data_IF_612653937916
#
_entry.id   IF_612653937916
#
_cell.length_a   1.000
_cell.length_b   1.000
_cell.length_c   1.000
_cell.angle_alpha   90.00
_cell.angle_beta   90.00
_cell.angle_gamma   90.00
#
_symmetry.space_group_name_H-M   'P 1'
#
loop_
_entity.id
_entity.type
_entity.pdbx_description
1 polymer ?
#
# COMPACT_ATOMS: atom_id res chain seq x y z
N UNK A 1 -15.12 18.46 25.03
CA UNK A 1 -15.28 18.20 23.36
C UNK A 1 -13.88 17.10 23.25
N UNK A 2 -14.51 16.10 21.96
CA UNK A 2 -13.42 15.34 21.87
C UNK A 2 -12.82 15.57 20.32
N UNK A 3 -11.72 15.63 20.37
CA UNK A 3 -10.72 16.51 19.24
C UNK A 3 -11.21 15.49 17.42
N UNK A 4 -11.15 16.29 16.51
CA UNK A 4 -11.17 15.43 15.45
C UNK A 4 -10.63 15.39 15.04
N UNK A 5 -10.25 13.84 14.56
CA UNK A 5 -9.27 13.32 13.71
C UNK A 5 -9.17 12.34 12.47
N UNK A 6 -8.51 12.77 11.73
CA UNK A 6 -8.61 11.92 10.39
C UNK A 6 -7.06 10.82 10.68
N UNK A 7 -7.78 9.53 10.31
CA UNK A 7 -6.64 8.50 10.34
C UNK A 7 -6.27 8.18 8.71
N UNK A 8 -4.80 8.04 8.64
CA UNK A 8 -4.24 7.93 7.69
C UNK A 8 -3.63 6.22 7.61
N UNK A 9 -4.22 5.76 7.04
CA UNK A 9 -3.15 4.21 7.30
C UNK A 9 -2.04 4.26 6.05
N UNK A 10 -1.08 3.29 6.84
CA UNK A 10 0.14 3.07 6.14
C UNK A 10 0.21 2.46 4.86
N UNK A 11 1.26 2.59 3.93
CA UNK A 11 1.28 1.68 2.74
C UNK A 11 2.40 0.82 3.34
N UNK A 12 3.04 0.00 1.95
CA UNK A 12 4.06 -0.81 2.34
C UNK A 12 5.27 0.18 2.53
N UNK A 13 6.06 -0.68 3.01
CA UNK A 13 7.67 -0.35 3.50
C UNK A 13 7.44 0.54 5.34
N UNK A 14 6.38 0.07 5.74
CA UNK A 14 6.20 1.02 6.90
C UNK A 14 6.91 -0.20 8.46
N UNK A 15 6.84 -1.51 7.89
CA UNK A 15 7.75 -2.59 8.89
C UNK A 15 9.27 -2.49 8.48
N UNK A 16 9.48 -2.54 9.13
CA UNK A 16 11.57 -2.33 8.98
C UNK A 16 12.22 -3.58 10.17
N UNK A 17 13.34 -3.10 10.31
CA UNK A 17 14.33 -3.81 11.12
C UNK A 17 13.77 -3.47 12.45
N UNK A 18 13.49 -1.76 12.51
CA UNK A 18 13.08 -1.03 13.97
C UNK A 18 11.50 -1.63 14.35
N UNK A 19 10.66 -2.19 13.80
CA UNK A 19 9.61 -2.72 13.78
C UNK A 19 9.30 -3.86 14.39
N UNK A 20 10.35 -4.84 13.99
CA UNK A 20 10.52 -5.85 14.53
C UNK A 20 10.11 -6.11 16.08
N UNK A 21 8.79 -6.89 15.99
CA UNK A 21 8.76 -7.18 17.67
C UNK A 21 7.61 -6.05 17.64
N UNK A 22 6.63 -5.17 17.06
CA UNK A 22 6.05 -4.37 17.68
C UNK A 22 4.50 -4.68 18.33
N UNK A 23 4.13 -6.00 17.77
CA UNK A 23 2.88 -6.39 17.94
C UNK A 23 3.28 -6.87 19.54
N UNK A 24 4.14 -7.37 20.03
CA UNK A 24 4.30 -7.86 21.21
C UNK A 24 4.94 -6.57 21.72
N UNK A 25 5.44 -5.86 21.21
CA UNK A 25 5.88 -4.32 22.54
C UNK A 25 5.22 -3.55 23.03
N UNK A 26 3.78 -3.60 21.67
CA UNK A 26 2.97 -2.03 22.18
C UNK A 26 1.85 -3.03 22.29
N UNK A 27 1.41 -4.08 21.54
CA UNK A 27 0.05 -4.77 21.61
C UNK A 27 -0.29 -6.15 21.88
N UNK A 28 0.68 -6.71 23.31
CA UNK A 28 0.71 -7.94 23.41
C UNK A 28 -0.72 -8.38 23.98
N UNK A 29 -1.68 -7.05 24.20
CA UNK A 29 -3.05 -7.22 24.77
C UNK A 29 -4.15 -7.88 23.57
N UNK A 30 -3.60 -8.13 22.51
CA UNK A 30 -4.36 -8.32 21.54
C UNK A 30 -4.47 -9.15 20.58
N UNK A 31 -3.71 -10.09 21.49
CA UNK A 31 -3.97 -11.70 21.23
C UNK A 31 -4.90 -12.48 20.06
N UNK A 32 -6.30 -11.74 20.33
CA UNK A 32 -7.35 -11.94 19.87
C UNK A 32 -7.15 -11.40 18.08
N UNK A 33 -7.19 -10.22 18.26
CA UNK A 33 -6.63 -9.64 16.70
C UNK A 33 -5.38 -10.27 16.43
N UNK A 34 -4.62 -10.54 16.65
CA UNK A 34 -3.10 -11.45 16.55
C UNK A 34 -3.96 -12.43 15.70
N UNK A 35 -4.27 -13.49 16.66
CA UNK A 35 -4.92 -14.73 15.78
C UNK A 35 -5.57 -14.64 14.60
N UNK A 36 -6.53 -13.69 14.91
CA UNK A 36 -7.41 -13.54 13.47
C UNK A 36 -6.66 -13.28 12.16
N UNK A 37 -5.57 -12.79 12.56
CA UNK A 37 -5.08 -12.31 11.08
C UNK A 37 -3.86 -13.89 10.79
N UNK A 38 -3.44 -14.30 11.86
CA UNK A 38 -2.90 -15.80 11.93
C UNK A 38 -3.70 -16.86 10.91
N UNK A 39 -4.97 -16.97 11.43
CA UNK A 39 -5.68 -17.63 11.05
C UNK A 39 -6.23 -17.64 9.40
N UNK A 40 -6.20 -16.27 9.34
CA UNK A 40 -6.14 -16.02 7.57
C UNK A 40 -5.02 -16.51 7.31
N UNK A 41 -3.60 -16.28 7.49
CA UNK A 41 -2.31 -16.68 6.49
C UNK A 41 -2.50 -18.60 6.75
N UNK A 42 -3.05 -19.06 8.24
CA UNK A 42 -2.64 -20.84 8.35
C UNK A 42 -3.56 -21.29 7.01
N UNK A 43 -4.43 -20.82 6.97
CA UNK A 43 -5.64 -21.18 5.85
C UNK A 43 -5.39 -21.12 5.10
N UNK A 44 -3.98 -20.66 4.73
CA UNK A 44 -3.47 -20.61 3.08
C UNK A 44 -2.08 -21.43 3.33
N UNK A 45 -1.48 -22.04 3.98
CA UNK A 45 -0.76 -22.48 4.81
C UNK A 45 0.90 -21.59 4.15
N UNK A 46 0.61 -20.21 4.72
CA UNK A 46 1.47 -19.12 4.64
C UNK A 46 2.16 -18.72 6.74
N UNK A 47 3.06 -18.53 6.56
CA UNK A 47 4.08 -18.49 8.30
C UNK A 47 2.76 -17.43 8.86
N UNK A 48 2.39 -17.73 10.14
CA UNK A 48 1.58 -16.74 11.01
C UNK A 48 2.54 -14.86 11.48
N UNK A 49 2.02 -14.02 11.70
CA UNK A 49 2.09 -12.83 11.80
C UNK A 49 3.12 -12.63 12.81
N UNK A 50 2.34 -13.62 14.31
CA UNK A 50 3.15 -13.50 15.17
C UNK A 50 4.59 -14.16 14.97
N UNK A 51 4.77 -15.39 14.18
CA UNK A 51 5.81 -15.83 14.34
C UNK A 51 6.82 -14.68 13.58
N UNK A 52 6.52 -14.37 12.48
CA UNK A 52 6.89 -13.38 11.81
C UNK A 52 7.41 -12.20 12.42
N UNK A 53 6.88 -11.16 13.34
CA UNK A 53 7.24 -10.46 14.12
C UNK A 53 7.67 -10.42 15.36
N UNK A 54 7.67 -11.59 15.78
CA UNK A 54 8.39 -12.61 16.98
C UNK A 54 9.78 -13.11 16.81
N UNK A 55 10.45 -12.70 15.39
CA UNK A 55 11.93 -13.76 14.90
C UNK A 55 12.83 -12.84 15.10
N UNK A 56 13.96 -13.51 15.71
CA UNK A 56 15.14 -13.08 16.59
C UNK A 56 16.20 -11.84 15.41
N UNK A 57 15.41 -12.15 14.13
CA UNK A 57 16.48 -11.15 13.75
C UNK A 57 15.34 -10.78 12.19
N UNK A 58 15.64 -9.39 11.69
CA UNK A 58 15.07 -9.01 10.56
C UNK A 58 15.36 -9.35 9.83
N UNK A 59 14.95 -10.05 8.53
CA UNK A 59 15.50 -10.63 7.18
C UNK A 59 14.80 -9.80 6.42
N UNK A 60 15.28 -8.98 5.57
CA UNK A 60 14.72 -8.34 4.22
C UNK A 60 13.95 -9.58 3.39
N UNK A 61 14.80 -10.40 2.94
CA UNK A 61 14.00 -11.31 2.61
C UNK A 61 12.63 -12.12 2.53
N UNK A 62 12.33 -11.95 3.90
CA UNK A 62 11.35 -12.61 4.29
C UNK A 62 10.46 -11.60 4.82
N UNK A 63 10.45 -10.66 5.75
CA UNK A 63 9.90 -9.31 6.04
C UNK A 63 9.45 -8.68 5.13
N UNK A 64 10.02 -8.07 3.93
CA UNK A 64 9.49 -7.42 2.55
C UNK A 64 9.10 -7.75 1.82
N UNK A 65 8.71 -9.08 1.19
CA UNK A 65 8.07 -9.88 0.56
C UNK A 65 6.45 -9.17 0.43
N UNK A 66 6.50 -9.41 -0.70
CA UNK A 66 4.65 -9.01 -0.40
C UNK A 66 3.53 -9.97 0.36
N UNK A 67 3.97 -10.90 0.29
CA UNK A 67 2.98 -11.95 0.83
C UNK A 67 2.92 -11.92 2.44
N UNK A 68 4.45 -11.47 3.06
CA UNK A 68 4.39 -11.43 4.26
C UNK A 68 4.60 -9.78 4.93
N UNK A 69 4.81 -8.51 4.24
CA UNK A 69 5.21 -7.31 4.96
C UNK A 69 3.62 -6.78 4.86
N UNK A 70 2.63 -7.16 4.00
CA UNK A 70 1.34 -6.95 3.80
C UNK A 70 0.65 -7.02 5.32
N UNK A 71 0.46 -8.12 5.50
CA UNK A 71 -0.33 -8.55 6.93
C UNK A 71 0.36 -8.50 8.16
N UNK A 72 1.67 -7.91 7.88
CA UNK A 72 2.11 -7.41 8.95
C UNK A 72 1.90 -6.36 9.36
N UNK A 73 1.87 -5.59 8.36
CA UNK A 73 1.51 -3.80 8.46
C UNK A 73 -0.45 -3.80 8.57
N UNK A 74 -0.45 -4.79 8.27
CA UNK A 74 -2.01 -4.76 8.30
C UNK A 74 -2.09 -4.55 9.93
N UNK A 75 -1.52 -6.13 10.30
CA UNK A 75 -2.06 -6.24 12.52
C UNK A 75 -1.30 -5.11 12.58
N UNK A 76 -0.28 -4.64 12.59
CA UNK A 76 0.38 -3.20 13.17
C UNK A 76 -1.22 -2.20 13.48
N UNK A 77 -1.44 -2.07 11.93
CA UNK A 77 -1.87 -0.85 11.81
C UNK A 77 -3.62 -1.25 12.62
N UNK A 78 -3.98 -2.16 12.36
CA UNK A 78 -4.96 -2.30 13.19
C UNK A 78 -5.20 -2.79 14.55
N UNK A 79 -4.17 -2.80 15.31
CA UNK A 79 -4.18 -2.93 16.68
C UNK A 79 -4.14 -1.69 17.16
N UNK A 80 -3.13 -0.70 16.40
CA UNK A 80 -3.05 0.51 16.73
C UNK A 80 -4.25 1.52 16.39
N UNK A 81 -4.68 1.78 15.48
CA UNK A 81 -6.25 1.96 15.22
C UNK A 81 -7.45 1.38 16.13
N UNK A 82 -7.60 0.05 16.76
CA UNK A 82 -7.59 -0.11 17.96
C UNK A 82 -7.93 0.57 19.17
N UNK A 83 -6.23 1.05 19.67
CA UNK A 83 -5.83 1.49 20.57
C UNK A 83 -5.98 3.39 20.69
N UNK A 84 -6.80 3.37 19.70
CA UNK A 84 -7.05 5.31 19.56
C UNK A 84 -7.74 5.63 20.76
N UNK A 85 -7.55 5.83 21.79
CA UNK A 85 -8.61 6.72 22.63
C UNK A 85 -9.72 7.07 21.95
N UNK A 86 -11.04 6.52 21.92
CA UNK A 86 -12.39 6.99 21.56
C UNK A 86 -13.09 8.43 22.53
N UNK A 87 -12.22 8.38 23.86
CA UNK A 87 -13.24 9.66 24.65
C UNK A 87 -12.82 11.13 24.43
N UNK A 88 -11.39 10.99 23.54
CA UNK A 88 -10.44 12.21 23.47
C UNK A 88 -10.37 12.22 22.23
N UNK A 89 -10.87 10.84 20.84
CA UNK A 89 -11.03 11.49 19.74
C UNK A 89 -12.17 11.30 18.97
N UNK A 90 -12.71 11.83 18.35
CA UNK A 90 -13.67 11.85 17.21
C UNK A 90 -13.15 11.56 15.89
N UNK A 91 -13.15 9.67 15.04
CA UNK A 91 -12.53 9.67 13.69
C UNK A 91 -13.82 10.27 12.76
N UNK A 92 -13.43 11.33 12.26
CA UNK A 92 -14.32 11.84 11.60
C UNK A 92 -14.29 11.37 9.86
N UNK A 93 -12.89 10.60 9.72
CA UNK A 93 -12.51 9.75 8.46
C UNK A 93 -11.50 9.24 8.97
N UNK A 94 -11.56 8.11 7.67
CA UNK A 94 -10.02 7.24 6.96
C UNK A 94 -9.51 7.68 6.00
N UNK A 95 -8.31 7.38 5.54
CA UNK A 95 -7.82 7.55 4.32
C UNK A 95 -6.62 6.75 4.72
N UNK A 96 -5.85 6.66 3.34
CA UNK A 96 -4.38 5.50 2.76
C UNK A 96 -4.02 6.30 1.47
N UNK A 97 -2.78 5.13 1.48
CA UNK A 97 -2.13 5.49 0.04
C UNK A 97 -2.14 4.23 -0.14
N UNK A 98 -2.07 3.57 -1.32
CA UNK A 98 -1.61 2.27 -2.09
C UNK A 98 -2.31 1.62 -1.34
N UNK A 99 -1.37 0.24 -0.66
CA UNK A 99 -1.89 -1.02 0.35
C UNK A 99 -2.75 0.02 1.37
N UNK A 100 -2.28 0.90 1.99
CA UNK A 100 -3.27 1.66 2.74
C UNK A 100 -4.87 1.52 2.91
N UNK A 101 -5.07 1.92 1.40
CA UNK A 101 -6.30 1.81 1.34
C UNK A 101 -7.09 0.40 1.39
N UNK A 102 -6.64 -0.58 1.51
CA UNK A 102 -7.12 -1.88 2.31
C UNK A 102 -7.42 -1.88 3.56
N UNK A 103 -6.32 -1.07 4.32
CA UNK A 103 -6.72 -0.89 5.68
C UNK A 103 -7.72 0.26 6.00
N UNK A 104 -7.75 0.98 5.18
CA UNK A 104 -8.97 1.74 5.73
C UNK A 104 -9.85 1.43 5.69
N UNK A 105 -10.23 0.25 4.59
CA UNK A 105 -11.83 -0.47 4.22
C UNK A 105 -12.34 -0.96 5.75
N UNK A 106 -10.98 -1.76 6.81
CA UNK A 106 -11.26 -2.16 7.86
C UNK A 106 -11.03 -0.86 8.54
N UNK A 107 -10.27 -0.27 8.48
CA UNK A 107 -10.70 0.57 10.04
C UNK A 107 -12.32 1.92 9.52
N UNK A 108 -12.73 1.99 8.74
CA UNK A 108 -13.86 2.39 7.96
C UNK A 108 -15.36 1.00 8.72
N UNK A 109 -15.16 -0.02 8.87
CA UNK A 109 -16.05 -0.76 9.39
C UNK A 109 -16.45 -1.73 7.89
N UNK A 110 -16.11 -1.05 6.76
CA UNK A 110 -16.63 -1.84 5.61
C UNK A 110 -16.50 -3.13 5.39
N UNK A 111 -15.23 -3.51 5.95
CA UNK A 111 -14.44 -5.11 6.25
C UNK A 111 -14.21 -5.27 7.28
N UNK A 112 -14.90 -6.18 8.01
CA UNK A 112 -14.22 -6.87 9.28
C UNK A 112 -13.03 -6.99 9.26
N UNK A 113 -12.39 -7.35 10.74
CA UNK A 113 -11.22 -7.53 10.26
C UNK A 113 -10.68 -8.56 10.05
N UNK A 114 -10.82 -9.33 9.94
CA UNK A 114 -11.01 -11.25 8.67
C UNK A 114 -10.67 -10.63 7.73
N UNK A 115 -11.88 -10.23 7.30
CA UNK A 115 -12.15 -9.90 5.96
C UNK A 115 -10.92 -8.89 5.47
N UNK A 116 -10.60 -7.81 5.72
CA UNK A 116 -9.15 -7.21 5.70
C UNK A 116 -8.29 -7.99 6.02
N UNK A 117 -8.09 -8.81 7.10
CA UNK A 117 -6.49 -9.94 6.70
C UNK A 117 -6.86 -10.70 5.30
N UNK A 118 -7.71 -11.35 4.83
CA UNK A 118 -7.67 -11.70 3.99
C UNK A 118 -7.77 -11.18 2.28
N UNK A 119 -7.56 -10.01 2.61
CA UNK A 119 -7.89 -8.71 1.42
C UNK A 119 -6.18 -8.59 1.11
N UNK A 120 -6.12 -8.14 2.56
CA UNK A 120 -4.54 -7.77 2.10
C UNK A 120 -3.46 -8.88 2.06
N UNK A 121 -3.68 -10.02 2.81
CA UNK A 121 -3.14 -11.42 2.46
C UNK A 121 -3.42 -12.02 0.72
N UNK A 122 -4.21 -12.28 0.12
CA UNK A 122 -4.70 -12.61 -1.42
C UNK A 122 -3.99 -11.59 -2.28
N UNK A 123 -4.10 -9.61 -1.59
CA UNK A 123 -3.55 -9.36 -2.68
C UNK A 123 -1.76 -9.07 -2.78
N UNK A 124 -1.52 -9.14 -1.34
CA UNK A 124 0.32 -9.43 -0.89
C UNK A 124 0.86 -10.46 -1.69
N UNK A 125 0.42 -11.82 -1.57
CA UNK A 125 0.48 -12.90 -1.94
C UNK A 125 0.49 -13.05 -3.81
N UNK A 126 -0.49 -12.31 -4.25
CA UNK A 126 -0.80 -12.31 -5.69
C UNK A 126 0.39 -11.51 -6.54
N UNK A 127 0.69 -9.83 -5.37
CA UNK A 127 1.95 -9.12 -5.67
C UNK A 127 3.42 -10.03 -5.61
N UNK A 128 3.34 -10.37 -4.92
CA UNK A 128 4.50 -11.70 -4.80
C UNK A 128 5.06 -12.86 -5.53
N UNK A 129 3.62 -13.38 -6.07
CA UNK A 129 3.97 -14.50 -7.02
C UNK A 129 3.68 -13.71 -9.04
N UNK A 130 3.29 -12.98 -8.83
CA UNK A 130 2.78 -12.36 -10.02
C UNK A 130 3.33 -10.96 -10.53
N UNK A 131 3.88 -10.08 -9.86
CA UNK A 131 4.24 -9.31 -9.78
C UNK A 131 5.04 -8.94 -10.68
N UNK A 132 5.04 -7.91 -12.04
CA UNK A 132 6.58 -7.41 -12.75
C UNK A 132 6.80 -6.39 -13.04
N UNK A 133 8.46 -5.94 -12.90
CA UNK A 133 8.64 -4.92 -13.24
C UNK A 133 9.23 -3.88 -11.76
N UNK A 134 9.65 -2.98 -11.95
CA UNK A 134 9.25 -2.18 -10.77
C UNK A 134 9.31 -0.70 -10.61
N UNK A 135 9.28 0.01 -9.28
CA UNK A 135 9.06 1.25 -9.16
C UNK A 135 10.61 1.74 -8.34
N UNK A 136 10.28 3.06 -9.44
CA UNK A 136 11.57 4.05 -8.53
C UNK A 136 10.67 5.64 -8.25
N UNK A 137 11.33 6.15 -7.12
CA UNK A 137 10.98 7.27 -6.51
C UNK A 137 12.29 8.54 -6.77
N UNK A 138 11.18 9.29 -7.48
CA UNK A 138 12.10 10.54 -7.31
C UNK A 138 11.52 11.78 -7.25
N UNK A 139 12.17 12.71 -6.57
CA UNK A 139 11.84 14.20 -5.88
C UNK A 139 11.63 15.44 -6.82
N UNK A 140 10.35 15.91 -7.07
CA UNK A 140 9.72 17.12 -7.64
C UNK A 140 10.13 18.59 -6.58
N UNK A 141 10.41 18.26 -5.63
CA UNK A 141 10.92 19.30 -4.80
C UNK A 141 12.19 19.66 -4.40
N UNK A 142 12.69 20.39 -3.80
CA UNK A 142 13.46 20.46 -3.03
C UNK A 142 13.65 20.45 -1.76
N UNK A 143 14.94 20.36 -0.62
CA UNK A 143 15.23 20.05 0.46
C UNK A 143 14.14 20.61 1.42
N UNK A 144 13.52 21.92 0.86
CA UNK A 144 12.49 22.87 1.89
C UNK A 144 11.26 22.29 1.19
N UNK A 145 10.93 21.49 0.64
CA UNK A 145 9.55 20.89 0.32
C UNK A 145 9.11 22.00 -0.82
N UNK A 146 9.84 22.55 -1.64
CA UNK A 146 8.86 23.41 -2.47
C UNK A 146 9.33 22.95 -3.90
N UNK A 147 7.90 23.19 -4.59
CA UNK A 147 7.69 22.55 -5.59
C UNK A 147 9.04 23.12 -6.40
N UNK A 148 9.78 22.28 -7.67
CA UNK A 148 10.62 21.86 -8.44
C UNK A 148 9.65 22.24 -9.84
N UNK A 149 9.29 23.42 -10.04
CA UNK A 149 8.64 22.90 -12.10
C UNK A 149 9.72 22.83 -13.16
N UNK A 150 10.91 23.24 -12.94
CA UNK A 150 12.00 22.21 -13.68
C UNK A 150 12.03 20.92 -13.53
N UNK A 151 11.60 20.15 -12.24
CA UNK A 151 12.17 18.83 -12.04
C UNK A 151 10.57 18.41 -12.28
N UNK A 152 9.34 18.95 -12.76
CA UNK A 152 8.20 18.86 -13.13
C UNK A 152 7.98 18.14 -14.63
N UNK A 153 8.88 19.51 -15.48
CA UNK A 153 8.80 19.61 -16.56
C UNK A 153 9.78 18.38 -16.96
N UNK A 154 11.13 17.73 -16.58
CA UNK A 154 12.42 17.09 -16.47
C UNK A 154 11.69 15.89 -17.07
N UNK A 155 10.75 15.60 -15.75
CA UNK A 155 10.10 14.24 -15.76
C UNK A 155 8.75 13.96 -17.04
N UNK A 156 8.36 15.24 -17.26
CA UNK A 156 6.92 15.05 -18.43
C UNK A 156 8.03 14.84 -19.70
N UNK A 157 9.05 15.19 -19.75
CA UNK A 157 9.88 15.27 -21.25
C UNK A 157 10.56 13.74 -21.43
N UNK A 158 11.16 13.16 -20.13
CA UNK A 158 11.53 11.80 -20.23
C UNK A 158 10.46 11.09 -20.45
N UNK A 159 9.21 11.20 -19.69
CA UNK A 159 8.21 10.46 -19.64
C UNK A 159 8.12 10.56 -21.52
N UNK A 160 7.84 11.54 -22.10
CA UNK A 160 7.39 11.72 -23.61
C UNK A 160 8.35 11.02 -24.65
N UNK A 161 10.11 11.15 -24.20
CA UNK A 161 10.72 10.12 -24.95
C UNK A 161 10.53 9.14 -24.67
N UNK A 162 10.55 8.28 -23.10
CA UNK A 162 10.25 6.99 -23.08
C UNK A 162 9.04 6.34 -24.02
N UNK A 163 7.70 7.21 -24.27
CA UNK A 163 6.87 6.61 -25.35
C UNK A 163 7.46 6.28 -27.13
N UNK A 164 8.62 6.74 -27.56
CA UNK A 164 8.99 6.83 -28.49
C UNK A 164 10.45 5.42 -29.02
N UNK A 165 10.33 5.10 -27.33
CA UNK A 165 10.79 3.75 -27.62
C UNK A 165 10.31 2.65 -27.37
N UNK A 166 9.96 1.45 -28.14
CA UNK A 166 9.50 0.77 -28.21
C UNK A 166 9.70 -0.83 -27.40
N UNK A 167 10.53 -0.34 -27.04
CA UNK A 167 11.57 -1.69 -25.83
C UNK A 167 11.20 -1.40 -24.22
N UNK A 168 10.83 -0.13 -24.18
CA UNK A 168 10.56 0.06 -22.60
C UNK A 168 9.18 0.24 -22.54
N UNK A 169 8.67 0.17 -21.17
CA UNK A 169 7.59 0.24 -20.50
C UNK A 169 7.49 1.40 -19.21
N UNK A 170 7.44 2.60 -19.29
CA UNK A 170 7.00 3.59 -18.11
C UNK A 170 5.71 4.05 -17.74
N UNK A 171 5.37 4.26 -16.75
CA UNK A 171 4.11 4.83 -16.52
C UNK A 171 4.50 5.56 -15.32
N UNK A 172 3.41 6.91 -14.81
CA UNK A 172 3.14 7.29 -13.52
C UNK A 172 2.73 6.50 -12.58
N UNK A 173 3.26 6.11 -11.43
CA UNK A 173 2.44 4.93 -10.53
C UNK A 173 1.48 5.97 -9.42
N UNK A 174 2.34 6.80 -8.41
CA UNK A 174 1.78 7.84 -8.07
C UNK A 174 2.49 8.85 -8.27
N UNK A 175 1.50 10.09 -7.80
CA UNK A 175 1.54 11.58 -7.28
C UNK A 175 2.11 11.82 -5.72
N UNK A 176 2.96 11.64 -4.71
CA UNK A 176 3.11 11.69 -3.78
C UNK A 176 2.81 13.26 -3.00
N UNK A 177 2.82 14.08 -3.34
CA UNK A 177 3.13 16.16 -3.14
C UNK A 177 4.77 16.42 -3.85
N UNK A 178 5.32 16.09 -2.54
CA UNK A 178 6.68 16.12 -2.94
C UNK A 178 7.67 15.26 -4.22
N UNK A 179 6.60 14.34 -4.01
CA UNK A 179 7.74 12.96 -4.55
C UNK A 179 6.76 11.98 -5.88
N UNK A 180 7.23 11.99 -6.83
CA UNK A 180 6.94 10.93 -8.36
C UNK A 180 7.38 9.47 -7.95
N UNK A 181 6.11 8.91 -7.79
CA UNK A 181 7.04 7.66 -8.05
C UNK A 181 6.89 6.62 -9.59
N UNK A 182 7.71 6.42 -10.52
CA UNK A 182 7.12 5.94 -11.54
C UNK A 182 7.72 4.22 -11.74
N UNK A 183 6.48 3.83 -12.28
CA UNK A 183 6.65 2.37 -12.32
C UNK A 183 6.88 1.65 -13.89
N UNK A 184 7.92 0.47 -13.53
CA UNK A 184 8.06 0.13 -15.43
C UNK A 184 8.59 -1.41 -15.49
N UNK A 185 8.80 -1.63 -16.49
CA UNK A 185 9.39 -2.89 -16.94
C UNK A 185 10.79 -2.74 -16.11
N UNK A 186 11.76 -3.89 -16.14
CA UNK A 186 13.42 -4.05 -16.00
C UNK A 186 13.84 -3.02 -17.10
N UNK A 187 13.56 -3.15 -17.80
CA UNK A 187 14.47 -2.18 -19.31
C UNK A 187 13.90 -0.96 -19.31
N UNK A 188 12.58 -0.27 -18.73
CA UNK A 188 12.51 0.93 -18.43
C UNK A 188 13.04 1.19 -16.95
N UNK A 189 13.36 0.44 -15.99
CA UNK A 189 13.91 0.77 -15.12
C UNK A 189 15.58 1.30 -15.28
N UNK A 190 15.62 0.14 -15.89
CA UNK A 190 17.39 0.79 -16.38
C UNK A 190 17.50 1.99 -16.86
N UNK A 191 16.78 2.21 -18.24
CA UNK A 191 16.51 3.35 -18.45
C UNK A 191 16.25 4.75 -17.92
N UNK A 192 15.33 4.87 -16.76
CA UNK A 192 15.22 5.57 -15.97
C UNK A 192 16.40 6.24 -15.25
N UNK A 193 16.88 4.41 -14.66
CA UNK A 193 18.50 4.89 -13.35
C UNK A 193 19.45 5.27 -14.08
N UNK A 194 19.52 5.35 -15.23
CA UNK A 194 20.52 5.88 -16.45
C UNK A 194 20.40 7.41 -16.49
N UNK A 195 19.20 8.06 -16.67
CA UNK A 195 18.36 9.62 -17.05
C UNK A 195 18.12 9.96 -16.11
N UNK A 196 17.54 9.80 -14.83
CA UNK A 196 17.40 10.72 -13.50
C UNK A 196 18.34 11.24 -12.98
N UNK A 197 18.21 12.65 -12.44
CA UNK A 197 19.41 12.77 -12.09
C UNK A 197 19.82 12.49 -10.63
N UNK A 198 20.85 12.20 -10.26
CA UNK A 198 21.48 11.35 -8.97
C UNK A 198 21.77 12.35 -8.34
N UNK A 199 21.52 12.13 -6.94
CA UNK A 199 22.02 12.53 -5.59
C UNK A 199 22.53 11.63 -4.44
N UNK A 200 22.71 11.69 -3.18
CA UNK A 200 22.88 10.60 -2.34
C UNK A 200 21.80 9.47 -2.30
N UNK A 201 20.63 10.15 -2.70
CA UNK A 201 19.43 9.04 -1.91
C UNK A 201 18.52 8.91 -3.57
N UNK A 202 18.57 9.65 -4.20
CA UNK A 202 17.97 9.68 -5.25
C UNK A 202 18.42 9.37 -6.79
N UNK A 203 17.85 8.75 -7.68
CA UNK A 203 16.72 8.00 -7.74
C UNK A 203 16.60 6.66 -7.01
N UNK A 204 15.54 6.55 -6.12
CA UNK A 204 15.80 5.13 -5.41
C UNK A 204 14.41 4.41 -6.19
N UNK A 205 15.37 2.80 -5.77
CA UNK A 205 14.77 2.05 -6.56
C UNK A 205 13.88 0.91 -5.26
N UNK A 206 12.67 1.05 -5.42
CA UNK A 206 12.58 0.79 -4.19
C UNK A 206 12.33 -1.43 -4.60
N UNK A 207 12.98 -1.86 -3.38
CA UNK A 207 13.12 -2.90 -2.86
C UNK A 207 12.20 -3.70 -2.73
N UNK A 208 11.89 -4.98 -3.79
CA UNK A 208 10.76 -6.24 -3.38
C UNK A 208 9.08 -5.63 -4.00
N UNK A 209 8.85 -4.11 -4.59
CA UNK A 209 8.33 -3.76 -5.02
C UNK A 209 8.41 -4.12 -6.57
N UNK A 210 6.31 -4.46 -7.17
CA UNK A 210 6.54 -4.79 -8.87
C UNK A 210 5.99 -3.16 -9.38
N UNK A 211 5.58 -3.11 -10.72
CA UNK A 211 5.44 -2.33 -11.29
C UNK A 211 3.88 -2.02 -10.93
N UNK A 212 4.05 -1.38 -9.66
CA UNK A 212 2.51 -1.28 -9.31
C UNK A 212 1.73 0.42 -9.79
N UNK A 213 0.72 -0.11 -8.98
CA UNK A 213 -0.12 1.20 -10.23
C UNK A 213 -0.23 2.03 -11.74
N UNK A 214 0.20 0.55 -12.55
CA UNK A 214 0.56 0.60 -13.51
C UNK A 214 -0.36 -0.29 -14.73
N UNK A 215 -0.18 0.01 -16.14
CA UNK A 215 -1.04 -0.98 -17.13
C UNK A 215 -0.11 -2.65 -17.08
N UNK A 216 0.92 -2.71 -16.30
CA UNK A 216 2.01 -3.53 -16.31
C UNK A 216 1.57 -5.14 -15.09
N UNK A 217 0.40 -4.58 -14.61
CA UNK A 217 0.15 -5.37 -13.81
C UNK A 217 -1.52 -5.98 -14.03
N UNK A 218 -2.16 -5.59 -14.72
CA UNK A 218 -3.65 -5.22 -15.39
C UNK A 218 -3.63 -7.36 -15.70
N UNK A 219 -3.27 -7.60 -15.76
CA UNK A 219 -3.40 -9.28 -15.33
C UNK A 219 -3.62 -9.79 -14.39
N UNK A 220 -3.76 -9.32 -13.21
CA UNK A 220 -3.90 -9.40 -11.65
C UNK A 220 -5.06 -9.42 -11.60
N UNK A 221 -5.76 -8.46 -12.12
CA UNK A 221 -7.11 -7.52 -12.15
C UNK A 221 -7.87 -8.72 -11.94
N UNK A 222 -8.31 -10.17 -12.97
CA UNK A 222 -9.41 -10.51 -13.07
C UNK A 222 -9.31 -11.62 -11.65
N UNK A 223 -7.60 -11.83 -11.18
CA UNK A 223 -7.20 -13.17 -10.20
C UNK A 223 -7.89 -12.74 -9.25
N UNK A 224 -7.81 -11.05 -8.70
CA UNK A 224 -7.79 -10.30 -7.66
C UNK A 224 -9.54 -10.24 -7.43
N UNK A 225 -10.46 -9.95 -8.77
CA UNK A 225 -11.44 -9.84 -8.79
C UNK A 225 -12.26 -11.22 -7.86
N UNK A 226 -12.08 -12.26 -8.66
CA UNK A 226 -12.22 -13.71 -8.02
C UNK A 226 -12.34 -14.12 -6.85
N UNK A 227 -10.77 -13.44 -6.41
CA UNK A 227 -10.33 -13.74 -4.75
C UNK A 227 -10.55 -12.98 -3.79
N UNK A 228 -11.73 -11.80 -4.28
CA UNK A 228 -12.19 -10.24 -3.29
C UNK A 228 -13.24 -9.98 -3.89
N UNK A 229 -15.35 -11.01 -3.11
CA UNK A 229 -15.84 -10.70 -4.23
C UNK A 229 -16.78 -9.52 -3.15
N UNK A 230 -17.63 -8.93 -4.07
CA UNK A 230 -18.23 -7.82 -3.35
C UNK A 230 -19.53 -7.87 -2.33
N UNK A 231 -19.93 -8.87 -2.02
CA UNK A 231 -20.01 -9.88 -0.95
C UNK A 231 -19.35 -9.63 0.40
N UNK A 232 -18.01 -9.38 0.29
CA UNK A 232 -17.02 -9.19 1.53
C UNK A 232 -17.35 -7.54 1.54
N UNK A 233 -17.83 -6.82 1.30
CA UNK A 233 -17.65 -5.55 1.71
C UNK A 233 -19.05 -5.42 2.33
N UNK A 234 -19.30 -4.53 3.63
CA UNK A 234 -20.32 -4.31 3.80
C UNK A 234 -20.36 -2.61 3.74
N UNK A 235 -21.24 -2.08 4.69
CA UNK A 235 -21.34 -0.77 5.02
C UNK A 235 -20.28 0.03 6.19
N UNK A 236 -19.79 1.06 5.85
CA UNK A 236 -18.68 1.39 6.73
C UNK A 236 -19.39 2.39 7.88
N UNK A 237 -19.06 2.44 8.97
CA UNK A 237 -19.67 3.33 9.77
C UNK A 237 -18.30 4.62 10.02
N UNK A 238 -17.44 4.46 9.48
CA UNK A 238 -16.55 5.57 9.64
C UNK A 238 -16.40 6.21 7.78
N UNK A 239 -16.50 7.48 7.56
CA UNK A 239 -16.19 7.67 6.10
C UNK A 239 -14.89 7.54 5.97
N UNK A 240 -14.92 7.09 4.41
CA UNK A 240 -13.90 6.71 3.88
C UNK A 240 -13.17 7.58 2.66
N UNK A 241 -12.38 8.24 2.71
CA UNK A 241 -11.99 9.46 1.84
C UNK A 241 -11.03 8.54 0.54
N UNK A 242 -11.36 8.67 -0.89
CA UNK A 242 -10.58 8.59 -1.57
C UNK A 242 -9.14 9.24 -1.57
N UNK A 243 -8.23 8.94 -2.44
CA UNK A 243 -6.97 10.08 -3.20
C UNK A 243 -7.82 10.84 -4.73
N UNK A 244 -8.88 10.75 -4.40
CA UNK A 244 -9.91 12.31 -4.98
C UNK A 244 -10.17 12.92 -4.49
N UNK A 245 -10.17 12.77 -3.30
CA UNK A 245 -10.78 13.64 -2.01
C UNK A 245 -12.58 13.41 -1.98
N UNK A 246 -13.26 12.44 -2.73
CA UNK A 246 -14.28 11.93 -2.50
C UNK A 246 -14.37 11.24 -1.33
N UNK A 247 -15.23 11.87 -0.37
CA UNK A 247 -15.67 11.45 1.08
C UNK A 247 -17.56 11.05 0.77
N UNK A 248 -17.51 9.69 1.30
CA UNK A 248 -18.79 9.19 1.21
C UNK A 248 -18.51 7.80 2.70
N UNK A 249 -19.67 7.62 3.50
CA UNK A 249 -20.11 5.93 3.56
C UNK A 249 -20.34 5.27 2.94
N UNK A 250 -19.16 4.79 1.70
CA UNK A 250 -19.62 4.04 0.48
C UNK A 250 -21.03 2.51 1.09
N UNK A 251 -21.52 2.87 -0.12
CA UNK A 251 -22.21 1.99 -0.54
C UNK A 251 -21.51 0.83 -1.03
N UNK A 252 -21.72 -0.52 -1.26
CA UNK A 252 -21.53 -1.55 -2.08
C UNK A 252 -20.92 -1.46 -3.45
N UNK A 253 -21.50 -0.28 -3.75
CA UNK A 253 -21.28 0.29 -5.23
C UNK A 253 -19.90 0.65 -5.21
N UNK A 254 -19.36 1.48 -3.72
CA UNK A 254 -18.17 1.96 -4.06
C UNK A 254 -16.85 1.30 -3.95
N UNK A 255 -17.35 0.21 -2.97
CA UNK A 255 -16.13 -1.22 -2.89
C UNK A 255 -15.73 -1.57 -4.23
N UNK A 256 -16.82 -2.03 -5.04
CA UNK A 256 -16.62 -2.33 -6.31
C UNK A 256 -15.93 -1.55 -7.22
N UNK A 257 -16.19 -0.30 -7.21
CA UNK A 257 -15.63 1.17 -7.78
C UNK A 257 -14.01 1.05 -7.24
N UNK A 258 -13.41 1.33 -5.98
CA UNK A 258 -12.24 1.30 -5.52
C UNK A 258 -11.77 -0.18 -6.04
N UNK A 259 -12.06 -1.52 -5.92
CA UNK A 259 -11.24 -2.30 -6.99
C UNK A 259 -11.41 -2.54 -8.46
N UNK A 260 -12.55 -2.11 -8.92
CA UNK A 260 -12.39 -1.31 -10.65
C UNK A 260 -11.32 0.09 -10.63
N UNK A 261 -11.64 1.16 -10.11
CA UNK A 261 -10.71 2.14 -10.40
C UNK A 261 -9.48 2.31 -10.15
N UNK A 262 -8.83 1.69 -9.44
CA UNK A 262 -7.31 1.45 -9.13
C UNK A 262 -6.51 0.38 -10.10
N UNK A 263 -7.40 -1.02 -10.28
CA UNK A 263 -6.36 -1.72 -11.18
C UNK A 263 -6.64 -1.46 -12.78
N UNK A 264 -7.36 -0.18 -13.09
CA UNK A 264 -8.31 -0.32 -14.69
C UNK A 264 -7.83 1.50 -15.20
N UNK A 265 -7.39 1.91 -14.22
CA UNK A 265 -7.06 3.53 -14.84
C UNK A 265 -5.25 3.94 -14.43
N UNK A 266 -5.12 3.86 -15.94
CA UNK A 266 -4.16 5.17 -16.35
C UNK A 266 -4.91 6.30 -17.24
#
# INVERSE_FOLDING_TARGET
>A
MKKRALVVCPGRGTYNAAELGYLQRHHAARSDLIATVDAARVATGQVPISQLDSATKYTPSVHMTGDNASPLIYACAMADFAAIDRDRFDIVAVTGNSMGWYLALACAGILDLAGGARLVNNMGGLMHQQGAGGQIVWPIVDDDWQIQENNILFVRNLLAEAKAVSTIKIYVSIRLGGMIVLAADEAGLKWLMERLPKDDRFPLRLMHHAAFHSPLLNHIVPIARAENQASDFGRGDIPAMTGRGVSGRPARSVAQRFMTIRLARN
#
